data_IF_951455047393
#
_entry.id   IF_951455047393
#
_cell.length_a   1.000
_cell.length_b   1.000
_cell.length_c   1.000
_cell.angle_alpha   90.00
_cell.angle_beta   90.00
_cell.angle_gamma   90.00
#
_symmetry.space_group_name_H-M   'P 1'
#
loop_
_entity.id
_entity.type
_entity.pdbx_description
1 polymer ?
#
# COMPACT_ATOMS: atom_id res chain seq x y z
N UNK A 1 5.83 -13.46 2.48
CA UNK A 1 5.00 -14.11 3.11
C UNK A 1 3.87 -13.22 2.25
N UNK A 2 3.45 -12.13 1.49
CA UNK A 2 2.26 -11.53 0.45
C UNK A 2 2.59 -12.49 -0.50
N UNK A 3 3.73 -12.75 -1.33
CA UNK A 3 3.63 -13.41 -2.31
C UNK A 3 3.60 -14.87 -2.41
N UNK A 4 3.53 -15.39 -1.60
CA UNK A 4 2.88 -17.02 -1.69
C UNK A 4 1.95 -17.22 -1.46
N UNK A 5 1.12 -16.20 -0.58
CA UNK A 5 -0.25 -16.27 0.07
C UNK A 5 -1.06 -15.20 -1.74
N UNK A 6 -0.58 -15.05 -2.27
CA UNK A 6 -1.00 -14.43 -3.80
C UNK A 6 -1.06 -15.41 -4.62
N UNK A 7 0.02 -16.12 -4.53
CA UNK A 7 -0.16 -17.62 -5.40
C UNK A 7 -0.69 -18.60 -5.22
N UNK A 8 -0.81 -18.95 -3.72
CA UNK A 8 -2.17 -20.11 -3.00
C UNK A 8 -3.38 -20.20 -3.71
N UNK A 9 -3.96 -18.38 -3.56
CA UNK A 9 -5.36 -17.74 -3.03
C UNK A 9 -5.31 -17.73 -4.35
N UNK A 10 -4.57 -17.42 -5.99
CA UNK A 10 -5.14 -15.92 -6.89
C UNK A 10 -5.20 -14.67 -6.68
N UNK A 11 -5.51 -14.22 -5.33
CA UNK A 11 -5.64 -12.87 -5.04
C UNK A 11 -4.16 -12.00 -5.72
N UNK A 12 -4.74 -10.91 -5.97
CA UNK A 12 -3.66 -9.86 -6.92
C UNK A 12 -2.71 -9.15 -5.78
N UNK A 13 -1.61 -8.51 -5.45
CA UNK A 13 -0.77 -7.13 -4.79
C UNK A 13 -1.71 -6.31 -5.27
N UNK A 14 -1.87 -5.67 -4.62
CA UNK A 14 -2.69 -3.89 -4.50
C UNK A 14 -1.76 -2.90 -4.48
N UNK A 15 -0.58 -3.13 -4.14
CA UNK A 15 0.14 -2.57 -3.69
C UNK A 15 1.08 -2.35 -2.32
N UNK A 16 1.69 -1.20 -1.80
CA UNK A 16 2.79 -1.61 -0.70
C UNK A 16 1.91 -0.26 -0.02
N UNK A 17 2.07 -0.27 1.48
CA UNK A 17 1.71 0.89 2.23
C UNK A 17 2.57 1.02 2.91
N UNK A 18 2.77 2.40 4.00
CA UNK A 18 3.46 2.25 5.07
C UNK A 18 2.99 2.06 6.19
N UNK A 19 3.74 1.11 6.93
CA UNK A 19 3.33 0.18 7.86
C UNK A 19 3.35 1.01 9.41
N UNK A 20 4.83 1.18 9.56
CA UNK A 20 5.56 1.44 10.75
C UNK A 20 5.95 2.87 10.86
N UNK A 21 6.16 3.66 9.80
CA UNK A 21 7.12 4.40 9.53
C UNK A 21 6.77 5.71 8.37
N UNK A 22 6.99 6.68 8.38
CA UNK A 22 6.99 7.76 7.09
C UNK A 22 7.96 7.19 6.45
N UNK A 23 7.84 8.02 4.89
CA UNK A 23 9.19 8.20 4.09
C UNK A 23 10.11 9.76 4.93
N UNK A 24 11.53 9.18 4.24
CA UNK A 24 12.22 9.85 4.26
C UNK A 24 11.67 11.02 3.96
N UNK A 25 12.23 12.60 4.15
CA UNK A 25 11.81 14.01 4.28
C UNK A 25 11.74 14.15 2.88
N UNK A 26 10.64 14.76 2.20
CA UNK A 26 10.29 15.10 0.81
C UNK A 26 9.96 13.74 0.13
N UNK A 27 9.95 12.89 0.69
CA UNK A 27 9.04 11.54 -0.34
C UNK A 27 7.35 11.41 0.02
N UNK A 28 7.16 10.61 -0.47
CA UNK A 28 5.50 10.11 -0.95
C UNK A 28 4.55 10.31 0.25
N UNK A 29 5.30 10.46 1.55
CA UNK A 29 4.36 9.98 2.76
C UNK A 29 4.81 10.60 3.71
N UNK A 30 5.97 11.86 3.80
CA UNK A 30 7.00 12.62 4.60
C UNK A 30 5.98 12.83 5.79
N UNK A 31 4.70 13.18 5.89
CA UNK A 31 3.97 13.63 6.84
C UNK A 31 2.68 12.28 7.07
N UNK A 32 1.91 12.19 8.24
CA UNK A 32 1.40 11.46 8.84
C UNK A 32 -0.27 11.68 7.78
N UNK A 33 -0.71 13.03 7.37
CA UNK A 33 -1.70 12.82 6.07
C UNK A 33 -1.23 12.56 4.71
N UNK A 34 -0.10 12.43 4.17
CA UNK A 34 0.52 12.57 3.06
C UNK A 34 0.74 11.01 3.54
N UNK A 35 1.25 10.10 4.33
CA UNK A 35 0.99 9.00 4.35
C UNK A 35 -0.41 7.96 4.41
N UNK A 36 -1.40 8.61 5.01
CA UNK A 36 -2.69 8.13 4.51
C UNK A 36 -3.05 8.05 3.97
N UNK A 37 -3.19 9.85 3.20
CA UNK A 37 -3.64 9.70 1.13
C UNK A 37 -3.11 8.82 0.38
N UNK A 38 -1.74 8.50 0.60
CA UNK A 38 -0.81 7.38 -0.46
C UNK A 38 -1.80 6.20 0.46
N UNK A 39 -1.89 5.44 1.29
CA UNK A 39 -2.37 4.24 1.39
C UNK A 39 -4.07 4.27 1.24
N UNK A 40 -4.64 5.20 1.43
CA UNK A 40 -5.99 4.82 0.82
C UNK A 40 -6.16 4.38 -0.55
N UNK A 41 -5.17 5.73 -1.16
CA UNK A 41 -5.04 5.84 -2.54
C UNK A 41 -4.91 4.03 -3.33
N UNK A 42 -3.59 3.70 -2.43
CA UNK A 42 -3.34 2.25 -2.65
C UNK A 42 -4.36 1.39 -2.67
N UNK A 43 -5.11 1.25 -1.66
CA UNK A 43 -5.63 0.34 -0.92
C UNK A 43 -7.27 0.40 -2.03
N UNK A 44 -7.60 2.18 -2.68
CA UNK A 44 -9.00 1.90 -3.53
C UNK A 44 -8.60 1.25 -4.47
N UNK A 45 -6.96 1.88 -5.16
CA UNK A 45 -6.49 1.34 -6.71
C UNK A 45 -6.69 -0.54 -6.35
N UNK A 46 -6.12 -1.28 -5.42
CA UNK A 46 -6.16 -2.37 -5.34
C UNK A 46 -7.44 -3.34 -5.28
N UNK A 47 -8.84 -2.36 -4.53
CA UNK A 47 -9.92 -2.89 -4.75
C UNK A 47 -10.77 -2.87 -5.79
N UNK A 48 -10.17 -2.09 -6.67
CA UNK A 48 -11.10 -1.31 -7.98
C UNK A 48 -10.46 -3.05 -8.98
N UNK A 49 -9.26 -3.19 -8.63
CA UNK A 49 -8.22 -4.10 -9.79
C UNK A 49 -9.31 -5.62 -9.61
N UNK A 50 -10.01 -5.86 -8.90
CA UNK A 50 -10.77 -7.32 -8.06
C UNK A 50 -12.11 -7.56 -9.31
#
# INVERSE_FOLDING_TARGET
AMQRIAGETGAVIGGTLYGDSLSPAGGEADTYIEMLRHDVSTLKAGMLRN
#
